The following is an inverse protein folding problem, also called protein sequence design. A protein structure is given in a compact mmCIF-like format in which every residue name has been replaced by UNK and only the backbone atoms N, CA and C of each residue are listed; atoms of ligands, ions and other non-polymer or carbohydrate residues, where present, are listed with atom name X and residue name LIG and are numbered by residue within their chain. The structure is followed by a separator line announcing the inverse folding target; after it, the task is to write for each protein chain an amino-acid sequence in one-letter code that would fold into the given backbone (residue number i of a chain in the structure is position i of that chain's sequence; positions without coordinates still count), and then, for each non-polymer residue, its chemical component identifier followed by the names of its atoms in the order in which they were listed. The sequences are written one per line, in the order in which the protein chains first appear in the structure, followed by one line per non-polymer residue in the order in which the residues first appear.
data_IF_802914639978
#
_entry.id   IF_802914639978
#
_cell.length_a   1.000
_cell.length_b   1.000
_cell.length_c   1.000
_cell.angle_alpha   90.00
_cell.angle_beta   90.00
_cell.angle_gamma   90.00
#
_symmetry.space_group_name_H-M   'P 1'
#
loop_
_entity.id
_entity.type
_entity.pdbx_description
1 polymer ?
#
# COMPACT_ATOMS: atom_id res chain seq x y z
N UNK A 1 -15.87 -20.40 -16.62
CA UNK A 1 -14.72 -21.67 -16.78
C UNK A 1 -13.83 -20.93 -16.07
N UNK A 2 -13.12 -21.54 -15.29
CA UNK A 2 -11.49 -21.65 -14.82
C UNK A 2 -10.48 -21.43 -15.45
N UNK A 3 -9.89 -20.10 -16.59
CA UNK A 3 -8.93 -20.12 -17.27
C UNK A 3 -7.55 -19.70 -16.73
N UNK A 4 -6.52 -20.65 -16.45
CA UNK A 4 -5.58 -20.58 -15.94
C UNK A 4 -4.55 -19.11 -16.34
N UNK A 5 -5.11 -18.78 -17.00
CA UNK A 5 -4.10 -18.07 -18.19
C UNK A 5 -4.74 -16.21 -17.27
N UNK A 6 -5.82 -16.58 -16.64
CA UNK A 6 -6.51 -15.36 -16.09
C UNK A 6 -6.02 -15.26 -14.74
N UNK A 7 -6.18 -16.82 -14.40
CA UNK A 7 -5.88 -16.52 -12.98
C UNK A 7 -4.39 -16.40 -12.01
N UNK A 8 -3.63 -16.60 -12.92
CA UNK A 8 -2.36 -16.60 -12.87
C UNK A 8 -2.03 -14.46 -12.59
N UNK A 9 -2.21 -13.88 -13.70
CA UNK A 9 -1.90 -12.55 -13.40
C UNK A 9 -2.85 -12.03 -12.04
N UNK A 10 -4.18 -12.24 -12.04
CA UNK A 10 -4.96 -12.18 -10.60
C UNK A 10 -4.56 -12.17 -9.74
N UNK A 11 -3.93 -13.44 -9.31
CA UNK A 11 -3.15 -14.19 -8.21
C UNK A 11 -1.86 -13.13 -7.63
N UNK A 12 -0.80 -12.78 -9.11
CA UNK A 12 -0.05 -11.73 -8.78
C UNK A 12 -0.12 -10.56 -8.11
N UNK A 13 -1.45 -10.29 -8.67
CA UNK A 13 -2.29 -8.69 -8.63
C UNK A 13 -2.44 -8.63 -6.90
N UNK A 14 -3.24 -9.56 -6.80
CA UNK A 14 -3.44 -9.60 -5.05
C UNK A 14 -2.06 -10.07 -4.10
N UNK A 15 -1.12 -10.60 -4.37
CA UNK A 15 -0.03 -10.46 -3.80
C UNK A 15 0.23 -9.01 -3.79
N UNK A 16 0.43 -8.14 -4.64
CA UNK A 16 1.00 -7.11 -4.53
C UNK A 16 0.18 -5.82 -3.65
N UNK A 17 -1.43 -6.15 -4.21
CA UNK A 17 -2.78 -5.58 -3.40
C UNK A 17 -1.96 -5.68 -1.52
N UNK A 18 -1.95 -7.05 -1.53
CA UNK A 18 -1.55 -7.43 -0.02
C UNK A 18 -0.22 -6.34 0.18
N UNK A 19 0.76 -6.22 0.09
CA UNK A 19 1.70 -5.60 0.41
C UNK A 19 1.69 -3.98 0.34
N UNK A 20 0.58 -3.24 -0.82
CA UNK A 20 0.20 -2.41 -0.79
C UNK A 20 -0.72 -2.38 0.91
N UNK A 21 -1.48 -3.08 0.90
CA UNK A 21 -2.45 -3.14 2.34
C UNK A 21 -1.47 -2.74 3.46
N UNK A 22 -0.59 -3.73 4.03
CA UNK A 22 0.40 -3.64 4.83
C UNK A 22 1.33 -2.48 4.52
N UNK A 23 1.70 -1.42 3.80
CA UNK A 23 2.32 -0.51 3.94
C UNK A 23 0.90 0.46 3.74
N UNK A 24 0.05 0.88 3.49
CA UNK A 24 -1.48 1.38 4.35
C UNK A 24 -1.69 1.22 5.70
N UNK A 25 -1.42 0.20 6.04
CA UNK A 25 -1.87 0.26 7.85
C UNK A 25 -0.56 0.65 8.19
N UNK A 26 0.48 0.39 7.96
CA UNK A 26 1.76 0.93 8.42
C UNK A 26 1.57 2.40 8.26
N UNK A 27 1.37 3.29 6.46
CA UNK A 27 1.36 4.99 7.22
C UNK A 27 0.25 5.11 7.72
N UNK A 28 -1.30 4.60 8.09
CA UNK A 28 -2.03 4.99 8.97
C UNK A 28 -1.72 4.90 10.25
N UNK A 29 -0.75 3.88 10.40
CA UNK A 29 -0.55 3.90 12.00
C UNK A 29 0.81 4.70 12.47
N UNK A 30 1.34 4.77 11.94
CA UNK A 30 2.66 6.29 12.09
C UNK A 30 2.08 7.19 12.12
N UNK A 31 1.60 7.36 10.85
CA UNK A 31 0.92 8.85 10.24
C UNK A 31 -0.32 9.16 11.73
N UNK A 32 -1.17 8.15 11.95
CA UNK A 32 -2.28 8.86 12.42
C UNK A 32 -2.19 8.66 14.06
N UNK A 33 -1.85 7.42 14.30
CA UNK A 33 -1.22 6.83 15.65
C UNK A 33 -0.38 7.16 16.20
N UNK A 34 1.12 7.66 15.60
CA UNK A 34 2.24 7.85 15.96
C UNK A 34 3.34 6.33 16.85
N UNK A 35 2.37 5.51 16.07
CA UNK A 35 3.38 4.33 16.70
C UNK A 35 3.63 3.12 15.52
N UNK A 36 4.18 2.06 15.37
CA UNK A 36 4.26 1.12 14.34
C UNK A 36 2.92 0.10 14.60
N UNK A 37 2.52 -0.38 13.39
CA UNK A 37 1.60 -1.10 13.51
C UNK A 37 2.30 -3.19 14.11
N UNK A 38 1.19 -3.22 14.89
CA UNK A 38 1.55 -4.87 15.12
C UNK A 38 1.11 -5.69 14.34
N UNK A 39 1.87 -7.05 14.07
CA UNK A 39 1.35 -8.07 12.93
C UNK A 39 0.45 -8.66 13.61
N UNK A 40 -0.53 -8.42 14.38
CA UNK A 40 -1.86 -8.52 14.19
C UNK A 40 -2.51 -7.63 13.68
N UNK A 41 -2.42 -6.36 13.68
CA UNK A 41 -2.97 -5.60 12.99
C UNK A 41 -3.01 -5.65 11.55
N UNK A 42 -1.49 -5.55 11.00
CA UNK A 42 -1.12 -6.20 9.81
C UNK A 42 -1.66 -7.51 9.04
N UNK A 43 -1.63 -8.49 9.87
CA UNK A 43 -2.22 -9.80 9.28
C UNK A 43 -3.89 -9.47 9.37
N UNK A 44 -4.59 -8.74 10.19
CA UNK A 44 -6.08 -8.47 10.54
C UNK A 44 -6.50 -7.81 9.44
N UNK A 45 -5.62 -6.81 8.96
CA UNK A 45 -5.76 -5.83 8.15
C UNK A 45 -6.29 -6.43 6.54
N UNK A 46 -4.81 -7.65 5.95
CA UNK A 46 -5.25 -8.15 5.13
C UNK A 46 -5.61 -9.31 5.12
N UNK A 47 -6.37 -9.83 5.92
CA UNK A 47 -7.33 -10.72 6.19
C UNK A 47 -8.76 -10.04 5.71
N UNK A 48 -9.08 -8.80 6.41
CA UNK A 48 -9.85 -8.22 6.09
C UNK A 48 -10.34 -8.15 4.48
N UNK A 49 -9.09 -6.99 4.04
CA UNK A 49 -9.16 -7.11 1.95
C UNK A 49 -9.45 -8.21 1.52
N UNK A 50 -9.06 -9.47 2.03
CA UNK A 50 -9.54 -10.89 1.29
C UNK A 50 -10.54 -11.53 1.27
N UNK A 51 -10.94 -10.98 2.70
CA UNK A 51 -12.38 -11.40 3.08
C UNK A 51 -13.78 -10.35 2.38
N UNK A 52 -13.26 -9.41 2.24
CA UNK A 52 -14.16 -8.09 1.28
C UNK A 52 -14.06 -8.28 0.43
N UNK A 53 -13.05 -8.54 -0.76
CA UNK A 53 -13.19 -9.22 -1.68
C UNK A 53 -13.31 -10.32 -2.14
N UNK A 54 -13.21 -11.23 -1.40
CA UNK A 54 -14.75 -12.86 -1.31
C UNK A 54 -15.95 -12.60 -1.35
N UNK A 55 -16.68 -11.26 -0.84
CA UNK A 55 -17.47 -11.02 0.05
C UNK A 55 -17.82 -10.18 -2.28
N UNK A 56 -17.32 -9.47 -2.16
CA UNK A 56 -17.49 -8.61 -3.16
C UNK A 56 -17.32 -9.71 -4.58
N UNK A 57 -16.78 -10.74 -4.76
CA UNK A 57 -16.71 -11.60 -5.93
C UNK A 57 -18.24 -12.58 -5.78
N UNK A 58 -19.27 -12.50 -4.26
CA UNK A 58 -20.32 -13.45 -4.57
C UNK A 58 -21.34 -12.10 -5.13
N UNK A 59 -21.19 -11.00 -5.03
CA UNK A 59 -22.04 -10.20 -5.64
C UNK A 59 -21.44 -9.75 -6.80
N UNK A 60 -20.63 -10.29 -7.66
CA UNK A 60 -20.12 -10.09 -9.23
C UNK A 60 -19.64 -8.86 -9.15
N UNK A 61 -18.94 -7.86 -7.94
CA UNK A 61 -18.57 -6.23 -7.78
C UNK A 61 -17.22 -7.12 -8.18
N UNK A 62 -16.08 -6.13 -8.49
CA UNK A 62 -14.64 -5.94 -8.30
C UNK A 62 -14.11 -5.84 -6.95
N UNK A 63 -12.75 -6.72 -6.77
CA UNK A 63 -12.60 -6.73 -5.96
C UNK A 63 -11.83 -5.56 -4.91
N UNK A 64 -12.06 -5.44 -3.33
CA UNK A 64 -11.82 -3.93 -2.49
C UNK A 64 -9.96 -4.03 -2.65
N UNK A 65 -9.92 -3.06 -2.05
CA UNK A 65 -8.10 -2.89 -1.58
C UNK A 65 -8.11 -1.86 -0.59
N UNK A 66 -7.38 -2.00 0.28
CA UNK A 66 -7.09 -0.20 1.26
C UNK A 66 -7.24 0.92 -0.26
N UNK A 67 -7.26 1.31 0.44
CA UNK A 67 -7.58 3.25 -0.31
C UNK A 67 -6.35 3.89 0.24
N UNK A 68 -5.15 3.95 -0.27
CA UNK A 68 -4.20 4.60 -0.09
C UNK A 68 -4.46 5.97 0.25
N UNK A 69 -5.27 6.84 0.02
CA UNK A 69 -5.71 8.15 -0.11
C UNK A 69 -5.85 8.25 1.00
N UNK A 70 -6.58 7.67 1.67
CA UNK A 70 -7.05 7.80 3.07
C UNK A 70 -5.77 7.79 4.14
N UNK A 71 -4.56 7.43 4.04
CA UNK A 71 -3.47 7.44 4.35
C UNK A 71 -2.90 8.81 4.83
N UNK A 72 -3.43 9.81 3.70
CA UNK A 72 -2.64 11.15 3.83
C UNK A 72 -3.71 11.99 4.37
N UNK A 73 -5.24 11.57 4.60
CA UNK A 73 -5.86 11.94 5.23
C UNK A 73 -5.88 11.73 6.71
N UNK A 74 -5.83 10.53 7.51
CA UNK A 74 -5.24 10.43 8.52
C UNK A 74 -4.26 11.07 9.33
N UNK A 75 -3.29 10.90 8.32
CA UNK A 75 -2.19 11.54 8.77
C UNK A 75 -2.44 13.50 8.88
N UNK A 76 -3.07 14.32 8.29
CA UNK A 76 -3.59 15.46 8.45
C UNK A 76 -4.37 15.46 9.80
N UNK A 77 -5.28 14.83 9.58
CA UNK A 77 -6.80 14.93 10.28
C UNK A 77 -6.36 14.24 11.70
N UNK A 78 -5.73 13.22 11.88
CA UNK A 78 -5.26 12.51 13.41
C UNK A 78 -6.44 11.68 13.49
N UNK A 79 -7.68 11.29 12.85
CA UNK A 79 -9.00 10.68 12.84
C UNK A 79 -8.68 9.31 13.11
N UNK A 80 -8.26 8.63 14.04
CA UNK A 80 -8.09 7.16 14.16
C UNK A 80 -9.44 6.35 14.65
N UNK A 81 -10.62 7.14 14.96
CA UNK A 81 -11.60 6.77 16.11
C UNK A 81 -12.41 5.98 15.13
N UNK A 82 -12.86 4.65 15.98
CA UNK A 82 -13.01 3.40 14.92
C UNK A 82 -14.52 3.63 14.58
N UNK A 83 -15.27 4.04 15.42
CA UNK A 83 -16.70 4.89 15.20
C UNK A 83 -16.47 5.80 14.44
N UNK A 84 -15.46 6.84 14.31
CA UNK A 84 -15.60 7.98 13.39
C UNK A 84 -15.21 6.88 11.60
N UNK A 85 -15.13 6.12 11.25
CA UNK A 85 -14.57 5.40 10.71
C UNK A 85 -15.69 4.20 9.47
N UNK A 86 -16.24 4.13 11.32
CA UNK A 86 -17.40 3.03 10.58
C UNK A 86 -18.84 4.22 9.91
N UNK A 87 -18.73 5.45 10.70
CA UNK A 87 -19.68 5.61 10.18
C UNK A 87 -20.03 6.34 8.34
N UNK A 88 -18.65 6.63 8.47
CA UNK A 88 -18.34 6.95 6.90
C UNK A 88 -18.60 5.55 6.19
N UNK A 89 -18.20 4.26 6.19
CA UNK A 89 -18.68 3.09 5.69
C UNK A 89 -20.39 2.98 5.66
N UNK A 90 -20.84 3.39 6.84
CA UNK A 90 -22.37 3.26 6.94
C UNK A 90 -22.47 4.46 5.77
N UNK A 91 -22.83 5.70 5.96
CA UNK A 91 -22.90 6.52 4.80
C UNK A 91 -22.89 6.02 3.48
N UNK A 92 -21.44 5.58 3.02
CA UNK A 92 -21.21 4.85 1.56
C UNK A 92 -22.34 3.97 1.00
N UNK A 93 -22.69 2.78 2.39
CA UNK A 93 -23.82 2.05 1.80
C UNK A 93 -25.52 2.42 1.86
N UNK A 94 -24.86 3.61 2.04
CA UNK A 94 -26.34 4.38 2.50
C UNK A 94 -27.00 4.99 1.40
N UNK A 95 -25.53 5.45 0.28
CA UNK A 95 -25.03 6.03 -0.88
C UNK A 95 -25.48 5.25 -2.00
N UNK A 96 -25.07 3.85 -2.17
CA UNK A 96 -25.45 2.69 -2.74
C UNK A 96 -26.58 2.49 -2.83
N UNK A 97 -27.82 2.35 -1.95
CA UNK A 97 -28.86 2.15 -1.39
C UNK A 97 -29.91 3.03 -2.03
N UNK A 98 -29.44 4.51 -1.69
CA UNK A 98 -30.48 5.71 -2.16
C UNK A 98 -29.54 5.76 -3.83
N UNK A 99 -30.07 6.04 -5.12
CA UNK A 99 -29.29 6.43 -5.84
C UNK A 99 -29.33 7.89 -6.18
N UNK A 100 -30.34 8.43 -5.47
CA UNK A 100 -30.45 9.83 -5.38
C UNK A 100 -29.18 11.00 -5.38
N UNK A 101 -28.80 9.98 -3.68
CA UNK A 101 -27.23 10.28 -2.98
C UNK A 101 -26.08 10.30 -4.50
N UNK A 102 -26.24 9.53 -4.75
CA UNK A 102 -25.00 9.10 -5.86
C UNK A 102 -25.43 9.79 -7.32
N UNK A 103 -26.54 10.17 -7.39
CA UNK A 103 -26.73 11.12 -8.40
C UNK A 103 -25.87 12.38 -8.22
N UNK A 104 -26.35 12.87 -6.84
CA UNK A 104 -25.65 14.24 -6.19
C UNK A 104 -23.83 14.47 -6.75
N UNK A 105 -24.17 13.13 -6.19
CA UNK A 105 -21.95 13.36 -6.35
C UNK A 105 -21.72 13.41 -8.09
N UNK A 106 -22.44 12.76 -8.82
CA UNK A 106 -22.49 12.44 -9.88
C UNK A 106 -22.28 14.16 -10.75
N UNK A 107 -22.92 15.05 -9.84
CA UNK A 107 -23.29 16.50 -10.48
C UNK A 107 -22.14 17.82 -10.31
N UNK A 108 -21.73 17.00 -9.64
CA UNK A 108 -20.38 17.98 -8.84
C UNK A 108 -19.17 18.33 -10.02
N UNK A 109 -19.03 19.88 -9.88
CA UNK A 109 -18.26 20.34 -11.15
C UNK A 109 -17.06 19.47 -11.32
N UNK A 110 -16.62 18.95 -12.51
CA UNK A 110 -14.83 18.67 -12.76
C UNK A 110 -14.24 19.16 -12.09
N UNK A 111 -13.66 20.60 -12.40
CA UNK A 111 -13.06 21.80 -11.38
C UNK A 111 -12.78 21.17 -9.76
N UNK A 112 -14.13 21.13 -9.35
CA UNK A 112 -13.89 20.59 -7.97
C UNK A 112 -13.41 19.23 -7.21
N UNK A 113 -13.91 18.67 -8.31
CA UNK A 113 -13.35 16.74 -8.03
C UNK A 113 -11.87 16.92 -8.80
N UNK A 114 -11.31 17.92 -9.47
CA UNK A 114 -10.25 17.72 -10.04
C UNK A 114 -9.20 18.55 -8.67
N UNK A 115 -9.62 19.90 -8.49
CA UNK A 115 -9.16 20.24 -6.86
C UNK A 115 -9.01 19.31 -5.81
N UNK A 116 -9.93 18.60 -5.70
CA UNK A 116 -10.03 17.57 -4.32
C UNK A 116 -9.19 16.56 -4.77
N UNK A 117 -8.82 15.96 -5.86
CA UNK A 117 -7.91 15.15 -6.42
C UNK A 117 -6.48 15.19 -6.39
N UNK A 118 -6.26 16.48 -6.70
CA UNK A 118 -4.58 17.14 -6.30
C UNK A 118 -4.53 17.38 -4.90
N UNK A 119 -5.13 17.60 -3.98
CA UNK A 119 -4.57 17.23 -2.74
C UNK A 119 -4.96 15.96 -2.23
N UNK A 120 -5.43 15.25 -2.82
CA UNK A 120 -5.41 13.66 -2.41
C UNK A 120 -3.83 13.14 -2.75
N UNK A 121 -3.90 13.44 -4.16
CA UNK A 121 -2.57 12.40 -4.73
C UNK A 121 -1.11 13.21 -4.24
N UNK A 122 -1.44 14.62 -3.38
CA UNK A 122 -0.57 15.04 -2.75
C UNK A 122 -0.06 14.57 -1.90
N UNK A 123 -1.37 14.18 -0.65
CA UNK A 123 -1.19 13.39 0.14
C UNK A 123 -0.52 12.49 0.39
N UNK A 124 -0.90 11.57 -0.63
CA UNK A 124 -0.39 9.89 -1.13
C UNK A 124 1.38 9.83 -1.20
N UNK A 125 1.69 11.15 -1.79
CA UNK A 125 3.18 11.21 -2.22
C UNK A 125 3.99 11.74 -0.83
N UNK A 126 3.45 12.32 0.29
CA UNK A 126 4.10 12.67 1.17
C UNK A 126 4.22 11.21 2.05
N UNK A 127 3.00 10.56 2.01
CA UNK A 127 3.09 9.56 2.76
C UNK A 127 3.88 8.66 2.66
N UNK A 128 4.13 8.80 1.05
CA UNK A 128 4.80 7.47 0.70
C UNK A 128 6.31 7.90 0.78
N UNK A 129 6.51 8.91 0.67
CA UNK A 129 7.87 9.82 1.30
C UNK A 129 8.05 9.28 2.64
N UNK A 130 7.32 10.01 3.92
CA UNK A 130 7.50 9.34 4.75
C UNK A 130 8.09 8.39 4.99
N UNK A 131 7.15 7.04 4.23
CA UNK A 131 7.49 5.82 4.40
C UNK A 131 8.72 5.13 4.12
N UNK A 132 8.99 6.01 2.57
CA UNK A 132 10.47 5.66 2.24
C UNK A 132 11.84 5.85 3.47
N UNK A 133 11.41 7.63 3.91
CA UNK A 133 12.31 8.20 4.95
C UNK A 133 12.32 7.68 5.96
N UNK A 134 11.44 6.52 6.58
CA UNK A 134 11.52 6.34 7.78
C UNK A 134 12.25 5.47 8.73
N UNK A 135 13.20 4.76 7.32
CA UNK A 135 14.89 4.36 8.08
C UNK A 135 15.59 5.12 6.99
N UNK A 136 16.72 5.05 7.53
CA UNK A 136 17.86 6.00 6.85
C UNK A 136 18.38 5.10 5.66
N UNK A 137 18.51 6.11 4.42
CA UNK A 137 18.50 5.74 2.64
C UNK A 137 19.99 5.49 3.03
N UNK A 138 20.34 4.33 3.21
CA UNK A 138 21.74 3.87 2.80
C UNK A 138 21.82 3.69 1.29
N UNK A 139 23.19 3.83 0.91
CA UNK A 139 23.55 3.86 -0.66
C UNK A 139 22.75 2.46 -1.25
N UNK A 140 22.71 1.34 -0.10
CA UNK A 140 21.42 0.15 -1.09
C UNK A 140 20.32 0.18 -1.34
N UNK A 141 19.38 1.18 -0.22
CA UNK A 141 18.50 0.97 0.26
C UNK A 141 17.83 2.19 -1.12
N UNK A 142 18.63 3.36 -0.93
CA UNK A 142 18.41 4.35 -2.19
C UNK A 142 18.53 4.06 -3.62
N UNK A 143 19.40 2.77 -4.05
CA UNK A 143 19.78 1.89 -5.58
C UNK A 143 18.13 1.38 -5.37
N UNK A 144 17.91 0.52 -4.69
CA UNK A 144 16.12 0.01 -4.40
C UNK A 144 15.12 0.56 -4.97
N UNK A 145 15.10 1.71 -4.19
CA UNK A 145 14.28 2.52 -4.07
C UNK A 145 14.03 3.06 -5.76
N UNK A 146 14.79 4.27 -6.14
CA UNK A 146 15.60 4.63 -7.03
C UNK A 146 14.83 4.06 -8.47
N UNK A 147 16.00 2.71 -8.68
CA UNK A 147 15.45 1.84 -9.78
C UNK A 147 13.97 1.33 -9.93
N UNK A 148 13.59 1.10 -8.60
CA UNK A 148 12.32 0.35 -8.73
C UNK A 148 11.21 1.97 -8.77
N UNK A 149 11.23 3.03 -8.61
CA UNK A 149 10.43 3.91 -9.08
C UNK A 149 10.52 3.81 -10.51
N UNK A 150 12.06 4.54 -10.94
CA UNK A 150 12.30 4.59 -12.53
C UNK A 150 11.43 3.39 -13.36
N UNK A 151 11.67 2.45 -12.79
CA UNK A 151 11.24 0.98 -13.98
C UNK A 151 9.74 0.69 -13.54
N UNK A 152 8.99 1.17 -12.98
CA UNK A 152 7.67 1.10 -12.21
C UNK A 152 7.25 2.68 -12.77
N UNK A 153 7.35 3.81 -12.77
CA UNK A 153 6.98 5.01 -13.48
C UNK A 153 7.13 4.84 -15.03
N UNK A 154 8.49 4.59 -15.34
CA UNK A 154 8.66 4.23 -16.92
C UNK A 154 7.82 3.48 -17.61
N UNK A 155 7.22 2.29 -16.76
CA UNK A 155 6.33 1.24 -17.58
C UNK A 155 4.49 1.50 -17.37
N UNK A 156 4.65 2.41 -15.86
CA UNK A 156 3.35 3.10 -15.98
C UNK A 156 3.40 4.01 -17.05
N UNK A 157 3.88 4.90 -17.52
CA UNK A 157 3.61 5.60 -18.60
C UNK A 157 4.08 4.99 -20.07
N UNK A 158 4.79 4.71 -19.96
CA UNK A 158 5.06 4.00 -21.38
C UNK A 158 4.50 2.64 -21.76
N UNK A 159 3.21 1.92 -21.91
CA UNK A 159 2.70 0.73 -21.45
C UNK A 159 2.98 -0.16 -23.03
N UNK A 160 3.76 0.87 -23.75
CA UNK A 160 4.53 0.46 -25.59
C UNK A 160 5.71 -0.33 -25.41
N UNK A 161 6.29 -0.46 -24.31
CA UNK A 161 7.43 -1.12 -23.85
C UNK A 161 7.43 -3.07 -24.07
N UNK A 162 6.22 -3.05 -23.47
CA UNK A 162 5.42 -4.64 -23.25
C UNK A 162 4.81 -4.36 -24.43
N UNK A 163 4.99 -4.01 -25.74
CA UNK A 163 3.85 -4.28 -26.44
C UNK A 163 4.69 -5.43 -27.85
N UNK A 164 5.59 -6.12 -27.60
CA UNK A 164 6.60 -7.43 -27.71
C UNK A 164 6.44 -8.59 -26.95
N UNK A 165 5.66 -8.44 -25.84
CA UNK A 165 5.65 -9.63 -24.88
C UNK A 165 4.65 -10.20 -24.95
N UNK A 166 4.67 -11.87 -24.62
CA UNK A 166 3.47 -12.40 -24.07
C UNK A 166 2.39 -11.61 -23.58
N UNK A 167 1.08 -11.43 -23.89
CA UNK A 167 -0.07 -11.44 -23.11
C UNK A 167 -0.76 -11.36 -21.98
N UNK A 168 0.13 -12.37 -21.49
CA UNK A 168 0.52 -12.80 -19.87
C UNK A 168 1.67 -11.88 -19.63
N UNK A 169 2.26 -11.23 -19.63
CA UNK A 169 3.13 -10.39 -19.53
C UNK A 169 2.64 -8.66 -19.38
N UNK A 170 1.85 -8.72 -20.55
CA UNK A 170 1.72 -7.13 -20.57
C UNK A 170 -0.02 -7.23 -19.67
N UNK A 171 -0.12 -8.15 -19.21
CA UNK A 171 -1.65 -8.10 -18.33
C UNK A 171 -1.01 -7.72 -16.75
N UNK A 172 0.38 -8.36 -16.31
CA UNK A 172 0.82 -8.38 -15.05
C UNK A 172 1.38 -7.24 -14.96
N UNK A 173 2.28 -6.32 -15.91
CA UNK A 173 2.63 -5.32 -15.88
C UNK A 173 2.70 -4.11 -16.54
N UNK A 174 1.32 -3.96 -17.68
CA UNK A 174 0.83 -3.44 -18.74
C UNK A 174 0.46 -2.09 -17.92
N UNK A 175 -0.54 -2.72 -16.80
CA UNK A 175 -2.19 -2.12 -16.69
C UNK A 175 -1.15 -0.56 -15.33
N UNK A 176 -0.35 -1.25 -14.61
CA UNK A 176 0.25 -0.54 -13.81
C UNK A 176 1.37 -0.83 -13.29
N UNK A 177 2.34 0.95 -13.32
CA UNK A 177 3.35 0.41 -12.38
C UNK A 177 3.82 0.26 -11.52
N UNK A 178 2.85 0.24 -10.43
CA UNK A 178 3.27 -0.64 -9.08
C UNK A 178 3.64 -1.96 -8.97
N UNK A 179 2.89 -3.00 -9.90
CA UNK A 179 3.55 -4.58 -10.39
C UNK A 179 4.67 -4.64 -10.66
N UNK A 180 5.30 -3.51 -11.53
CA UNK A 180 6.40 -3.33 -12.02
C UNK A 180 7.86 -3.61 -10.57
N UNK A 181 6.90 -1.73 -10.04
CA UNK A 181 8.15 -1.19 -9.03
C UNK A 181 8.54 -2.27 -7.96
N UNK A 182 7.36 -3.02 -7.81
CA UNK A 182 7.11 -4.31 -6.31
C UNK A 182 8.20 -4.89 -6.67
N UNK A 183 7.95 -5.83 -8.09
CA UNK A 183 9.00 -6.84 -8.47
C UNK A 183 10.05 -6.67 -8.43
N UNK A 184 10.82 -5.25 -9.05
CA UNK A 184 11.82 -4.84 -9.32
C UNK A 184 12.75 -4.49 -7.61
N UNK A 185 11.92 -3.77 -7.02
CA UNK A 185 12.45 -3.40 -5.09
C UNK A 185 12.16 -4.93 -4.72
N UNK A 186 11.67 -5.82 -4.55
CA UNK A 186 11.85 -7.13 -3.87
C UNK A 186 13.18 -8.09 -4.91
N UNK A 187 13.43 -8.13 -6.16
CA UNK A 187 14.11 -8.66 -6.86
C UNK A 187 15.71 -7.91 -6.21
N UNK A 188 15.62 -6.28 -6.26
CA UNK A 188 16.64 -6.05 -6.06
C UNK A 188 17.28 -5.97 -4.55
N UNK A 189 16.23 -5.94 -3.30
CA UNK A 189 16.30 -6.33 -2.08
C UNK A 189 16.94 -7.77 -1.63
N UNK A 190 16.78 -8.81 -2.97
CA UNK A 190 17.44 -10.29 -2.23
C UNK A 190 18.49 -10.16 -3.18
N UNK A 191 18.85 -9.47 -4.71
CA UNK A 191 20.27 -9.62 -5.07
C UNK A 191 20.93 -9.03 -4.85
N UNK A 192 21.04 -7.37 -4.45
CA UNK A 192 21.80 -6.89 -3.79
C UNK A 192 22.60 -6.99 -2.09
N UNK A 193 23.74 -7.29 -1.88
CA UNK A 193 24.12 -7.84 -0.15
C UNK A 193 23.64 -6.98 0.44
N UNK A 194 23.77 -7.56 1.57
CA UNK A 194 23.03 -6.27 2.90
C UNK A 194 24.51 -5.78 3.07
N UNK A 195 24.79 -4.50 3.64
CA UNK A 195 25.87 -3.39 4.40
C UNK A 195 26.06 -4.02 5.79
N UNK A 196 27.52 -4.21 5.54
CA UNK A 196 27.56 -4.74 7.00
C UNK A 196 27.83 -4.15 8.19
N UNK A 197 27.79 -2.61 7.74
CA UNK A 197 27.27 -1.56 9.10
C UNK A 197 25.92 -1.83 9.18
N UNK A 198 25.01 -2.30 8.78
CA UNK A 198 23.07 -2.74 9.35
C UNK A 198 23.31 -3.77 10.55
N UNK A 199 24.02 -4.55 9.72
CA UNK A 199 23.90 -5.96 10.28
C UNK A 199 25.25 -5.76 12.02
N UNK A 200 25.70 -4.85 11.95
CA UNK A 200 26.69 -4.76 13.50
C UNK A 200 25.71 -3.80 14.12
N UNK A 201 24.96 -2.71 13.24
CA UNK A 201 23.86 -1.92 14.44
C UNK A 201 22.69 -2.97 15.24
N UNK A 202 22.67 -3.58 14.02
CA UNK A 202 20.92 -4.46 14.60
C UNK A 202 21.87 -5.46 15.56
N UNK A 203 23.25 -6.05 15.68
CA UNK A 203 23.66 -6.53 16.99
C UNK A 203 23.98 -5.21 17.86
N UNK A 204 24.10 -4.95 17.84
CA UNK A 204 24.91 -3.52 19.33
C UNK A 204 23.56 -3.29 20.00
N UNK A 205 21.98 -3.33 18.68
CA UNK A 205 21.18 -2.74 19.35
C UNK A 205 20.50 -3.47 20.12
N UNK A 206 20.44 -5.12 19.07
CA UNK A 206 19.98 -6.32 20.17
C UNK A 206 20.83 -6.69 21.48
N UNK A 207 22.45 -6.36 21.54
CA UNK A 207 22.37 -6.90 23.06
C UNK A 207 22.50 -5.76 23.51
N UNK A 208 22.31 -4.67 23.43
CA UNK A 208 21.87 -3.31 24.50
C UNK A 208 20.43 -3.44 24.70
N UNK A 209 19.37 -3.78 23.92
CA UNK A 209 17.80 -4.31 24.43
C UNK A 209 18.30 -5.26 25.69
N UNK A 210 18.81 -6.59 25.02
CA UNK A 210 18.75 -7.62 25.92
C UNK A 210 19.12 -7.23 27.20
N UNK A 211 20.72 -6.15 27.54
CA UNK A 211 21.12 -6.19 28.76
C UNK A 211 20.31 -5.30 29.38
N UNK A 212 19.55 -4.13 28.91
CA UNK A 212 18.55 -3.79 30.05
C UNK A 212 17.29 -4.54 30.30
N UNK A 213 16.40 -6.01 29.58
CA UNK A 213 15.90 -6.46 29.99
C UNK A 213 16.44 -6.96 30.98
N UNK A 214 17.47 -7.71 31.37
CA UNK A 214 18.40 -8.03 32.35
C UNK A 214 18.36 -7.50 33.29
N UNK A 215 18.75 -6.33 34.00
CA UNK A 215 18.82 -5.31 34.28
C UNK A 215 17.31 -5.34 35.30
N UNK A 216 15.87 -5.17 33.93
CA UNK A 216 14.92 -5.15 34.95
C UNK A 216 14.40 -5.97 35.28
N UNK A 217 14.71 -7.29 35.56
CA UNK A 217 14.04 -8.74 36.06
C UNK A 217 15.02 -8.75 37.50
N UNK A 218 16.40 -7.90 37.37
CA UNK A 218 16.95 -8.27 38.78
C UNK A 218 16.91 -7.59 39.89
N UNK A 219 15.88 -6.51 39.17
CA UNK A 219 15.57 -5.38 40.36
C UNK A 219 13.95 -5.74 41.10
#
# INVERSE_FOLDING_TARGET
MFDLRAILPVLVMFVVTAVETVGDISGVMVGGVGREATDKELSGGVMCDGLGSSLAALFGVLPNTSFSQNVGLVAMTKVVNRIALASGAVFLILCGLIPKLGALISIMPQSVLGGAAVMMFSSIIVSGIQLITKEPLDARRLSIVSVALGVGYGMGVSPAILAHTPQAVQLMFGESGIVPAAFVAILLNIILPKDKAEETVKEVVSEEAATIKEKAVTK
#
